data_IF_042048632791
#
_entry.id   IF_042048632791
#
_cell.length_a   1.000
_cell.length_b   1.000
_cell.length_c   1.000
_cell.angle_alpha   90.00
_cell.angle_beta   90.00
_cell.angle_gamma   90.00
#
_symmetry.space_group_name_H-M   'P 1'
#
loop_
_entity.id
_entity.type
_entity.pdbx_description
1 polymer ?
#
# COMPACT_ATOMS: atom_id res chain seq x y z
N UNK A 1 64.28 -34.23 4.36
CA UNK A 1 63.18 -34.78 4.47
C UNK A 1 61.50 -34.18 5.48
N UNK A 2 61.20 -32.88 4.80
CA UNK A 2 59.98 -32.83 3.85
C UNK A 2 59.09 -33.73 5.08
N UNK A 3 58.24 -33.12 5.56
CA UNK A 3 56.65 -32.49 5.58
C UNK A 3 55.80 -32.53 6.54
N UNK A 4 54.75 -31.61 7.34
CA UNK A 4 54.12 -31.02 6.62
C UNK A 4 53.73 -29.80 7.93
N UNK A 5 53.22 -28.95 7.92
CA UNK A 5 52.75 -28.36 8.61
C UNK A 5 51.37 -27.72 8.23
N UNK A 6 50.41 -28.59 9.05
CA UNK A 6 48.58 -28.22 8.61
C UNK A 6 47.94 -26.89 9.21
N UNK A 7 48.14 -26.10 8.32
CA UNK A 7 47.34 -24.93 8.49
C UNK A 7 46.18 -25.26 8.30
N UNK A 8 45.34 -25.52 9.02
CA UNK A 8 43.90 -25.16 9.62
C UNK A 8 43.10 -23.70 9.45
N UNK A 9 42.31 -23.86 7.81
CA UNK A 9 42.12 -22.34 7.78
C UNK A 9 40.38 -22.76 8.03
N UNK A 10 40.34 -21.81 9.59
CA UNK A 10 39.11 -21.69 9.61
C UNK A 10 38.40 -20.65 8.34
N UNK A 11 37.52 -21.47 7.99
CA UNK A 11 36.24 -20.56 7.03
C UNK A 11 35.57 -20.01 7.96
N UNK A 12 35.66 -18.86 7.55
CA UNK A 12 34.24 -17.75 9.14
C UNK A 12 33.14 -17.85 7.78
N UNK A 13 32.02 -18.91 8.09
CA UNK A 13 31.06 -18.36 7.25
C UNK A 13 30.56 -17.12 8.01
N UNK A 14 30.64 -15.95 7.24
CA UNK A 14 29.75 -14.85 7.42
C UNK A 14 28.55 -15.30 7.54
N UNK A 15 27.15 -16.18 8.37
CA UNK A 15 25.61 -15.86 8.06
C UNK A 15 25.71 -14.28 8.07
N UNK A 16 25.66 -14.05 6.99
CA UNK A 16 24.06 -12.60 6.62
C UNK A 16 23.44 -12.73 7.28
N UNK A 17 23.02 -12.63 8.42
CA UNK A 17 22.00 -11.81 9.48
C UNK A 17 21.22 -11.12 8.27
N UNK A 18 20.44 -11.61 7.82
CA UNK A 18 19.15 -10.92 7.36
C UNK A 18 18.60 -10.58 8.12
N UNK A 19 19.30 -9.00 8.61
CA UNK A 19 18.42 -8.29 9.66
C UNK A 19 16.72 -7.83 8.75
N UNK A 20 16.02 -8.67 9.42
CA UNK A 20 14.37 -8.62 8.96
C UNK A 20 14.08 -7.36 9.43
N UNK A 21 14.17 -6.39 8.66
CA UNK A 21 13.66 -4.98 8.49
C UNK A 21 12.21 -4.92 10.04
N UNK A 22 12.52 -5.02 11.29
CA UNK A 22 11.83 -4.91 12.49
C UNK A 22 10.70 -3.36 12.12
N UNK A 23 9.42 -3.88 11.32
CA UNK A 23 8.74 -2.39 11.91
C UNK A 23 8.36 -2.36 13.22
N UNK A 24 8.68 -1.42 13.58
CA UNK A 24 8.12 -0.98 15.25
C UNK A 24 6.67 -0.88 15.41
N UNK A 25 5.91 -1.47 15.81
CA UNK A 25 4.62 -0.89 16.02
C UNK A 25 4.04 0.57 16.16
N UNK A 26 3.52 1.17 16.07
CA UNK A 26 2.88 2.68 16.74
C UNK A 26 1.69 1.99 17.68
N UNK A 27 2.30 3.43 18.39
CA UNK A 27 1.21 3.05 19.99
C UNK A 27 -0.46 3.31 19.95
N UNK A 28 -0.78 2.84 19.26
CA UNK A 28 -2.18 2.97 19.34
C UNK A 28 -3.32 1.92 19.65
N UNK A 29 -4.48 2.79 19.80
CA UNK A 29 -5.70 1.53 20.21
C UNK A 29 -6.09 0.57 19.28
N UNK A 30 -6.28 -0.61 20.05
CA UNK A 30 -6.88 -1.78 19.19
C UNK A 30 -8.42 -1.45 19.80
N UNK A 31 -9.47 -1.90 18.44
CA UNK A 31 -10.90 -1.72 18.09
C UNK A 31 -10.94 -1.05 16.93
N UNK A 32 -12.74 -0.07 16.99
CA UNK A 32 -12.85 0.52 15.80
C UNK A 32 -12.24 1.16 15.55
N UNK A 33 -11.97 1.89 14.07
CA UNK A 33 -11.50 2.80 13.71
C UNK A 33 -12.06 3.65 12.25
N UNK A 34 -11.98 4.99 12.10
CA UNK A 34 -12.78 5.04 11.33
C UNK A 34 -11.63 6.27 10.38
N UNK A 35 -11.61 5.72 8.84
CA UNK A 35 -11.12 6.95 8.03
C UNK A 35 -10.95 7.62 6.88
N UNK A 36 -10.74 8.61 6.87
CA UNK A 36 -11.20 9.44 6.04
C UNK A 36 -9.80 9.86 4.95
N UNK A 37 -9.89 9.36 3.88
CA UNK A 37 -8.82 9.11 2.67
C UNK A 37 -9.24 10.01 1.82
N UNK A 38 -9.01 10.90 1.08
CA UNK A 38 -8.18 11.68 -0.62
C UNK A 38 -7.64 10.77 -1.47
N UNK A 39 -7.86 10.39 -2.37
CA UNK A 39 -6.49 9.86 -3.30
C UNK A 39 -7.22 10.50 -4.40
N UNK A 40 -6.19 11.31 -5.43
CA UNK A 40 -6.00 11.74 -6.46
C UNK A 40 -4.93 10.42 -7.67
N UNK A 41 -5.44 10.45 -8.15
CA UNK A 41 -4.81 9.13 -9.95
C UNK A 41 -4.42 10.71 -10.98
N UNK A 42 -3.31 9.99 -11.54
CA UNK A 42 -3.02 10.55 -12.73
C UNK A 42 -2.50 9.76 -13.94
N UNK A 43 -2.59 10.00 -15.12
CA UNK A 43 -1.95 8.90 -15.39
C UNK A 43 -2.85 7.93 -16.33
N UNK A 44 -4.43 8.37 -15.96
CA UNK A 44 -5.20 6.83 -16.27
C UNK A 44 -5.50 6.76 -17.64
N UNK A 45 -4.73 5.82 -18.56
CA UNK A 45 -5.63 5.90 -19.52
C UNK A 45 -6.51 6.85 -20.23
N UNK A 46 -6.94 7.13 -21.00
CA UNK A 46 -8.13 7.78 -21.66
C UNK A 46 -9.24 6.82 -21.91
N UNK A 47 -10.60 7.27 -21.20
CA UNK A 47 -11.56 6.23 -21.60
C UNK A 47 -11.84 6.27 -22.51
N UNK A 48 -11.86 5.19 -23.31
CA UNK A 48 -11.82 4.54 -25.07
C UNK A 48 -13.63 5.47 -25.07
N UNK A 49 -13.15 5.94 -26.58
CA UNK A 49 -14.17 6.63 -26.93
C UNK A 49 -15.34 5.35 -27.25
N UNK A 50 -16.40 5.40 -27.03
CA UNK A 50 -17.79 4.64 -27.46
C UNK A 50 -18.02 4.80 -28.71
N UNK A 51 -17.82 3.61 -29.70
CA UNK A 51 -18.34 4.03 -30.85
C UNK A 51 -19.87 4.36 -30.66
N UNK A 52 -20.16 5.13 -31.91
CA UNK A 52 -22.05 5.73 -31.86
C UNK A 52 -22.56 4.13 -32.30
N UNK A 53 -21.95 3.00 -33.02
CA UNK A 53 -22.80 1.82 -33.59
C UNK A 53 -22.71 1.04 -32.29
N UNK A 54 -21.45 1.03 -31.18
CA UNK A 54 -22.46 0.17 -30.17
C UNK A 54 -23.16 0.79 -28.90
N UNK A 55 -22.70 2.37 -28.72
CA UNK A 55 -24.17 2.99 -28.66
C UNK A 55 -25.16 3.05 -28.94
N UNK A 56 -25.15 2.84 -29.65
CA UNK A 56 -26.94 2.10 -30.17
C UNK A 56 -27.21 0.65 -30.26
N UNK A 57 -26.36 -0.22 -29.92
CA UNK A 57 -26.40 -1.87 -29.73
C UNK A 57 -26.55 -1.90 -28.31
N UNK A 58 -26.43 -0.90 -27.08
CA UNK A 58 -26.64 -1.30 -26.20
C UNK A 58 -28.01 -1.15 -25.19
N UNK A 59 -28.65 -2.17 -24.77
CA UNK A 59 -29.87 -2.15 -23.90
C UNK A 59 -29.64 -0.57 -23.03
N UNK A 60 -30.85 -0.28 -22.52
CA UNK A 60 -30.71 0.71 -21.67
C UNK A 60 -30.38 0.47 -20.03
N UNK A 61 -30.22 -0.91 -19.62
CA UNK A 61 -29.38 -1.26 -18.39
C UNK A 61 -27.89 -0.94 -18.77
N UNK A 62 -27.54 -1.80 -19.90
CA UNK A 62 -26.14 -1.63 -20.02
C UNK A 62 -25.65 0.19 -20.51
N UNK A 63 -26.28 0.91 -21.02
CA UNK A 63 -26.05 2.39 -21.40
C UNK A 63 -26.23 3.00 -19.87
N UNK A 64 -27.04 2.90 -18.90
CA UNK A 64 -27.09 3.08 -17.37
C UNK A 64 -26.05 2.69 -16.61
N UNK A 65 -25.59 1.71 -16.72
CA UNK A 65 -23.92 1.15 -16.05
C UNK A 65 -23.19 1.80 -16.32
N UNK A 66 -22.99 2.34 -18.04
CA UNK A 66 -21.96 2.48 -18.68
C UNK A 66 -21.50 4.19 -18.55
N UNK A 67 -22.82 4.99 -18.31
CA UNK A 67 -23.04 6.14 -18.02
C UNK A 67 -22.23 6.59 -16.64
N UNK A 68 -22.64 5.40 -15.52
CA UNK A 68 -22.33 5.37 -14.03
C UNK A 68 -21.17 5.35 -13.81
N UNK A 69 -20.57 3.93 -14.92
CA UNK A 69 -18.99 3.82 -14.88
C UNK A 69 -18.04 5.15 -15.24
N UNK A 70 -18.51 5.86 -16.41
CA UNK A 70 -18.01 7.27 -17.10
C UNK A 70 -18.50 8.26 -15.71
N UNK A 71 -18.97 8.98 -15.32
CA UNK A 71 -19.34 9.47 -14.01
C UNK A 71 -18.20 9.33 -13.12
N UNK A 72 -18.21 7.98 -12.52
CA UNK A 72 -17.37 7.57 -11.83
C UNK A 72 -15.64 7.66 -12.44
N UNK A 73 -15.77 7.41 -13.26
CA UNK A 73 -14.24 7.62 -14.22
C UNK A 73 -13.85 9.00 -14.47
N UNK A 74 -14.66 9.76 -15.04
CA UNK A 74 -14.63 11.12 -15.24
C UNK A 74 -14.21 12.22 -14.40
N UNK A 75 -14.42 11.74 -13.20
CA UNK A 75 -13.51 12.73 -11.98
C UNK A 75 -12.03 12.35 -12.39
N UNK A 76 -11.42 13.01 -12.78
CA UNK A 76 -9.65 12.79 -12.49
C UNK A 76 -9.15 13.76 -11.12
N UNK A 77 -10.30 14.66 -10.42
CA UNK A 77 -10.16 15.18 -9.23
C UNK A 77 -10.41 14.40 -8.45
N UNK A 78 -9.58 14.87 -7.28
CA UNK A 78 -9.17 14.68 -5.73
C UNK A 78 -11.27 13.51 -5.31
N UNK A 79 -10.89 12.39 -5.25
CA UNK A 79 -12.03 12.06 -4.49
C UNK A 79 -11.81 10.82 -2.85
N UNK A 80 -13.04 12.07 -1.71
CA UNK A 80 -12.29 11.59 -1.17
C UNK A 80 -13.74 10.69 -0.37
N UNK A 81 -12.94 9.48 0.54
CA UNK A 81 -13.51 8.02 1.06
C UNK A 81 -13.77 8.33 2.46
N UNK A 82 -14.96 7.83 3.21
CA UNK A 82 -14.76 7.89 4.88
C UNK A 82 -15.06 5.88 4.65
N UNK A 83 -14.17 5.24 5.38
CA UNK A 83 -15.01 3.92 5.71
C UNK A 83 -14.18 3.93 7.01
N UNK A 84 -14.95 2.58 7.81
CA UNK A 84 -14.69 2.03 9.33
C UNK A 84 -13.72 0.62 9.30
N UNK A 85 -12.66 0.83 9.76
CA UNK A 85 -12.00 -0.67 9.79
C UNK A 85 -11.87 -0.93 11.47
N UNK A 86 -11.54 -2.00 11.45
CA UNK A 86 -11.02 -2.92 12.67
C UNK A 86 -9.45 -2.69 12.58
N UNK A 87 -8.64 -2.52 13.74
CA UNK A 87 -7.20 -2.77 14.32
C UNK A 87 -7.33 -3.51 14.98
N UNK A 88 -6.61 -4.86 15.23
CA UNK A 88 -6.00 -5.61 16.18
C UNK A 88 -4.56 -5.78 16.12
N UNK A 89 -4.16 -6.87 17.31
CA UNK A 89 -2.44 -6.38 17.27
C UNK A 89 -2.03 -7.26 16.71
N UNK A 90 -2.73 -8.46 15.50
CA UNK A 90 -1.64 -9.05 15.03
C UNK A 90 -1.66 -8.35 13.52
N UNK A 91 -2.51 -7.45 13.40
CA UNK A 91 -2.35 -6.59 12.19
C UNK A 91 -1.81 -5.46 12.24
N UNK A 92 -1.28 -5.19 13.82
CA UNK A 92 -0.42 -3.81 13.76
C UNK A 92 1.12 -4.90 13.87
N UNK A 93 1.08 -5.92 14.25
CA UNK A 93 2.36 -6.66 14.12
C UNK A 93 2.79 -7.42 12.95
N UNK A 94 2.16 -7.71 11.89
CA UNK A 94 2.57 -8.64 10.95
C UNK A 94 1.75 -7.78 9.49
N UNK A 95 0.59 -6.42 9.65
CA UNK A 95 0.38 -6.40 8.07
C UNK A 95 0.37 -4.81 7.79
N UNK A 96 0.92 -3.64 8.67
CA UNK A 96 0.79 -2.55 8.75
C UNK A 96 0.92 -1.85 7.42
N UNK A 97 1.72 -2.26 6.79
CA UNK A 97 1.89 -1.17 5.19
C UNK A 97 1.50 -2.19 4.21
N UNK A 98 1.67 -3.53 4.17
CA UNK A 98 1.55 -4.10 3.23
C UNK A 98 1.06 -5.75 3.56
N UNK A 99 -0.14 -5.89 3.53
CA UNK A 99 -0.68 -7.60 3.96
C UNK A 99 0.22 -8.84 3.19
N UNK A 100 0.52 -9.75 3.55
CA UNK A 100 1.63 -10.93 2.96
C UNK A 100 2.44 -10.81 1.97
N UNK A 101 3.41 -11.35 2.48
CA UNK A 101 4.63 -11.56 1.63
C UNK A 101 4.29 -11.76 0.09
N UNK A 102 4.45 -10.21 -0.46
CA UNK A 102 4.71 -10.11 -1.93
C UNK A 102 5.60 -10.73 -2.61
N UNK A 103 6.62 -11.75 -3.27
CA UNK A 103 7.94 -12.07 -3.17
C UNK A 103 7.97 -10.97 -4.65
N UNK A 104 7.52 -10.39 -5.56
CA UNK A 104 8.11 -9.43 -6.33
C UNK A 104 7.93 -8.42 -5.88
N UNK A 105 7.69 -7.90 -4.47
CA UNK A 105 7.91 -6.23 -3.55
C UNK A 105 9.51 -6.37 -3.02
N UNK A 106 10.48 -5.59 -2.93
CA UNK A 106 11.27 -5.43 -1.70
C UNK A 106 10.41 -4.27 -1.20
N UNK A 107 10.35 -4.00 0.25
CA UNK A 107 10.23 -2.99 1.47
C UNK A 107 11.53 -2.61 2.22
N UNK A 108 11.72 -1.22 2.51
CA UNK A 108 12.96 -1.04 2.98
C UNK A 108 12.20 0.23 3.98
N UNK A 109 12.22 -0.18 5.10
CA UNK A 109 11.83 0.85 6.26
C UNK A 109 12.75 1.70 6.65
N UNK A 110 12.39 3.20 6.23
CA UNK A 110 13.06 4.15 6.31
C UNK A 110 13.26 4.91 7.69
N UNK A 111 11.94 4.67 8.36
CA UNK A 111 11.86 4.78 9.45
C UNK A 111 10.82 3.81 10.48
N UNK A 112 11.06 3.54 11.59
CA UNK A 112 9.86 2.89 12.90
C UNK A 112 10.34 3.47 14.02
N UNK A 113 8.92 3.90 14.28
CA UNK A 113 8.62 4.17 15.52
C UNK A 113 7.44 4.18 16.28
N UNK A 114 7.66 4.09 17.68
CA UNK A 114 6.07 4.15 18.27
C UNK A 114 5.03 5.65 17.61
N UNK A 115 5.85 6.42 17.14
CA UNK A 115 4.88 7.77 16.61
C UNK A 115 4.96 7.82 15.04
N UNK A 116 6.25 6.92 14.40
CA UNK A 116 6.45 7.13 12.97
C UNK A 116 6.63 5.73 12.10
N UNK A 117 6.10 5.92 11.44
CA UNK A 117 6.48 4.66 10.20
C UNK A 117 6.73 5.20 8.63
N UNK A 118 7.89 5.03 8.56
CA UNK A 118 7.97 5.29 7.00
C UNK A 118 8.50 4.18 6.19
N UNK A 119 7.96 4.09 5.04
CA UNK A 119 8.73 2.52 4.28
C UNK A 119 8.47 2.92 2.65
N UNK A 120 9.43 2.55 2.22
CA UNK A 120 9.42 2.71 0.80
C UNK A 120 9.29 1.31 0.32
N UNK A 121 8.62 0.99 -0.79
CA UNK A 121 8.04 -0.47 -1.51
C UNK A 121 8.51 -0.21 -2.79
N UNK A 122 9.31 -1.04 -3.62
CA UNK A 122 9.70 -1.33 -5.24
C UNK A 122 8.73 -2.83 -5.01
N UNK A 123 7.92 -3.04 -6.26
CA UNK A 123 7.68 -3.95 -7.09
C UNK A 123 7.99 -4.25 -8.61
N UNK A 124 8.55 -5.83 -8.68
CA UNK A 124 8.62 -5.21 -10.41
C UNK A 124 7.70 -7.15 -10.67
N UNK A 125 6.92 -6.90 -11.88
CA UNK A 125 6.43 -8.05 -12.11
C UNK A 125 6.05 -7.99 -13.58
N UNK A 126 7.61 -8.91 -14.45
CA UNK A 126 6.97 -8.34 -15.97
C UNK A 126 7.88 -7.05 -16.10
N UNK A 127 6.71 -6.49 -16.83
CA UNK A 127 6.77 -5.01 -17.92
C UNK A 127 5.82 -3.98 -16.84
N UNK A 128 5.69 -4.30 -15.28
CA UNK A 128 4.97 -3.35 -14.71
C UNK A 128 6.02 -3.29 -12.96
N UNK A 129 5.91 -2.43 -13.43
CA UNK A 129 7.16 -1.75 -11.86
C UNK A 129 6.19 -0.76 -11.30
N UNK A 130 6.10 -1.03 -9.73
CA UNK A 130 5.81 -0.20 -8.83
C UNK A 130 6.32 0.79 -7.62
N UNK A 131 6.82 1.86 -7.87
CA UNK A 131 7.32 2.68 -6.82
C UNK A 131 6.31 2.91 -5.77
N UNK A 132 6.76 3.23 -4.27
CA UNK A 132 5.63 3.72 -3.55
C UNK A 132 6.24 3.64 -1.99
N UNK A 133 6.08 4.72 -1.65
CA UNK A 133 6.40 5.34 -0.13
C UNK A 133 5.38 5.39 0.37
N UNK A 134 5.56 5.09 1.89
CA UNK A 134 3.91 5.14 2.91
C UNK A 134 4.37 5.69 4.20
N UNK A 135 4.28 6.52 4.63
CA UNK A 135 4.32 7.16 5.71
C UNK A 135 2.74 6.96 6.77
N UNK A 136 3.14 7.14 8.08
CA UNK A 136 2.27 7.11 8.90
C UNK A 136 2.35 7.69 10.52
N UNK A 137 1.78 8.62 10.37
CA UNK A 137 2.41 9.08 12.09
C UNK A 137 1.11 9.05 13.09
N UNK A 138 1.48 8.38 13.84
CA UNK A 138 0.58 8.39 15.19
C UNK A 138 0.51 10.03 15.27
N UNK A 139 -0.40 10.65 16.03
CA UNK A 139 -0.53 12.09 16.27
C UNK A 139 -1.11 11.55 18.24
N UNK A 140 -1.95 10.99 18.36
CA UNK A 140 -1.85 10.35 19.62
C UNK A 140 -2.57 8.62 19.35
N UNK A 141 -2.62 8.14 20.38
CA UNK A 141 -3.32 6.62 20.47
C UNK A 141 -4.64 6.63 20.42
N UNK A 142 -5.47 7.67 20.11
CA UNK A 142 -6.68 7.63 19.23
C UNK A 142 -6.38 8.32 18.03
N UNK A 143 -5.40 8.60 17.38
CA UNK A 143 -5.60 9.30 15.94
C UNK A 143 -4.05 9.65 15.48
N UNK A 144 -4.41 9.10 13.90
CA UNK A 144 -3.44 8.55 12.78
C UNK A 144 -3.36 9.75 11.77
N UNK A 145 -2.68 10.00 10.96
CA UNK A 145 -2.34 10.28 9.26
C UNK A 145 -1.58 9.69 9.00
N UNK A 146 -1.78 9.44 7.77
CA UNK A 146 -0.62 9.12 6.90
C UNK A 146 -1.09 9.44 5.78
N UNK A 147 -0.01 9.76 4.68
CA UNK A 147 0.17 9.60 3.03
C UNK A 147 0.68 8.23 2.59
N UNK A 148 0.70 8.21 1.91
CA UNK A 148 0.75 7.09 0.41
C UNK A 148 0.80 7.63 -1.19
N UNK A 149 2.30 7.22 -1.23
CA UNK A 149 2.44 8.06 -2.97
C UNK A 149 3.30 6.84 -3.89
N UNK A 150 2.42 6.87 -4.65
CA UNK A 150 2.78 5.13 -5.58
C UNK A 150 3.26 5.90 -7.03
N UNK A 151 4.02 5.53 -7.41
CA UNK A 151 3.68 5.09 -9.30
C UNK A 151 3.82 3.88 -9.86
N UNK A 152 2.94 3.69 -10.52
CA UNK A 152 2.98 2.46 -11.50
C UNK A 152 3.37 2.69 -12.88
N UNK A 153 4.60 2.04 -13.46
CA UNK A 153 4.43 1.76 -14.56
C UNK A 153 4.01 0.29 -15.04
N UNK A 154 3.25 0.61 -16.04
CA UNK A 154 2.65 -0.60 -16.98
C UNK A 154 2.85 -0.57 -18.69
N UNK A 155 3.85 -1.31 -19.17
CA UNK A 155 3.83 -1.07 -20.75
C UNK A 155 4.50 0.82 -21.25
N UNK A 156 5.24 0.99 -20.68
CA UNK A 156 5.79 2.44 -20.59
C UNK A 156 4.92 3.84 -20.31
N UNK A 157 3.93 3.11 -19.79
CA UNK A 157 2.95 4.50 -19.51
C UNK A 157 2.93 4.61 -17.77
N UNK A 158 3.12 5.59 -17.32
CA UNK A 158 2.96 5.67 -15.74
C UNK A 158 1.74 6.43 -15.17
N UNK A 159 1.34 5.68 -14.32
CA UNK A 159 0.31 5.84 -13.45
C UNK A 159 0.82 6.04 -12.48
N UNK A 160 0.14 7.31 -11.76
CA UNK A 160 0.58 8.08 -10.02
C UNK A 160 -0.56 7.92 -9.74
N UNK A 161 -0.57 7.56 -8.10
CA UNK A 161 -1.85 7.84 -7.33
C UNK A 161 -1.06 8.19 -5.81
N UNK A 162 -1.87 9.49 -5.24
CA UNK A 162 -1.61 9.73 -4.38
C UNK A 162 -2.73 9.82 -2.93
N UNK A 163 -2.30 9.42 -2.05
CA UNK A 163 -3.24 9.17 -0.82
C UNK A 163 -3.17 9.89 -0.04
N UNK A 164 -3.65 10.86 0.77
CA UNK A 164 -3.60 11.32 2.40
C UNK A 164 -4.83 11.09 3.41
N UNK A 165 -4.63 10.52 4.34
CA UNK A 165 -5.64 10.33 5.21
C UNK A 165 -5.10 10.63 6.72
N UNK A 166 -6.78 10.24 7.12
CA UNK A 166 -6.92 10.66 8.92
C UNK A 166 -7.55 10.05 9.23
N UNK A 167 -7.11 9.30 10.32
CA UNK A 167 -7.96 8.20 10.63
C UNK A 167 -8.28 8.56 12.50
N UNK A 168 -9.40 8.37 13.08
CA UNK A 168 -9.42 8.24 14.31
C UNK A 168 -10.24 6.97 15.46
N UNK A 169 -9.96 6.78 16.45
CA UNK A 169 -10.35 5.58 17.12
C UNK A 169 -11.88 5.87 17.24
N UNK A 170 -13.06 5.13 17.07
CA UNK A 170 -14.20 4.80 17.43
C UNK A 170 -14.78 4.31 19.10
N UNK A 171 -14.06 3.46 19.22
CA UNK A 171 -14.46 2.41 20.45
C UNK A 171 -13.73 0.68 20.20
N UNK A 172 -13.75 0.13 21.27
CA UNK A 172 -13.02 -1.01 21.63
C UNK A 172 -13.80 -2.36 20.65
N UNK A 173 -15.23 -1.99 20.46
CA UNK A 173 -15.77 -3.30 19.82
C UNK A 173 -15.89 -2.80 18.26
N UNK A 174 -15.12 -3.88 17.60
CA UNK A 174 -15.38 -3.61 16.15
C UNK A 174 -16.45 -3.80 15.69
N UNK A 175 -17.54 -4.49 16.02
CA UNK A 175 -18.68 -4.88 15.44
C UNK A 175 -18.90 -5.77 14.43
N UNK A 176 -19.58 -6.04 13.52
CA UNK A 176 -19.77 -6.51 12.13
C UNK A 176 -18.56 -6.06 11.22
N UNK A 177 -17.51 -5.55 11.23
CA UNK A 177 -16.70 -4.65 10.81
C UNK A 177 -14.76 -6.03 10.80
N UNK A 178 -15.30 -6.48 9.71
CA UNK A 178 -13.95 -7.23 9.57
C UNK A 178 -12.46 -6.84 8.92
#
# INVERSE_FOLDING_TARGET
MRTAILLALIAVCTTSIWAADRIIPPNIKTGLWEMTETHTMSGMPAMPSIPPEALARMTPEQRAQMEEHMKSSMGGGPKTTTRKYCVTKEKLEKDMVFGENRPECTRTVLSSSSTMTEVKVHCQEKDVTSDGTFKIEALSSESVKGTMRMVTNAHGRNMNMDFDFLSKYLGAACGDVK
#
